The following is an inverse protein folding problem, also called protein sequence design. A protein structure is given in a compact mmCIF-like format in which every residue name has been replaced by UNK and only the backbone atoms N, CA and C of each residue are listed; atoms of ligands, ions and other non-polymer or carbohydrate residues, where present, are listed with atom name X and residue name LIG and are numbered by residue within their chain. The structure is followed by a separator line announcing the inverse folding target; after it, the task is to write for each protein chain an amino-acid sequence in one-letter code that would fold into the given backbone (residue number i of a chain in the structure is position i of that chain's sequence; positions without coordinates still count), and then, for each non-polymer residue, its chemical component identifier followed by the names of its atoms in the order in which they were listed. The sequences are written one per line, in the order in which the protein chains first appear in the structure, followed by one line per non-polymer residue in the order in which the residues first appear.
data_IF_760980578191
#
_entry.id   IF_760980578191
#
_cell.length_a   1.000
_cell.length_b   1.000
_cell.length_c   1.000
_cell.angle_alpha   90.00
_cell.angle_beta   90.00
_cell.angle_gamma   90.00
#
_symmetry.space_group_name_H-M   'P 1'
#
loop_
_entity.id
_entity.type
_entity.pdbx_description
1 polymer ?
#
# COMPACT_ATOMS: atom_id res chain seq x y z
N UNK A 1 2.93 0.08 -19.65
CA UNK A 1 3.27 -0.05 -18.33
C UNK A 1 2.34 -0.56 -17.15
N UNK A 2 2.99 -1.19 -15.99
CA UNK A 2 1.54 -2.03 -14.75
C UNK A 2 0.94 -0.47 -14.17
N UNK A 3 -0.11 -0.89 -13.94
CA UNK A 3 -1.22 0.19 -13.52
C UNK A 3 -1.11 -0.05 -11.63
N UNK A 4 -1.71 0.24 -10.99
CA UNK A 4 -1.57 0.39 -9.41
C UNK A 4 -2.79 1.74 -9.05
N UNK A 5 -3.43 1.17 -7.59
CA UNK A 5 -3.79 1.86 -7.02
C UNK A 5 -3.80 1.78 -5.27
N UNK A 6 -4.22 2.75 -5.33
CA UNK A 6 -3.52 3.25 -3.69
C UNK A 6 -4.81 3.19 -2.47
N UNK A 7 -5.23 2.16 -1.75
CA UNK A 7 -6.11 2.53 -0.72
C UNK A 7 -5.57 3.22 0.32
N UNK A 8 -5.48 4.02 0.88
CA UNK A 8 -5.05 4.77 2.13
C UNK A 8 -5.83 5.28 3.03
N UNK A 9 -5.98 4.20 4.41
CA UNK A 9 -6.43 4.06 5.43
C UNK A 9 -6.28 4.83 6.69
N UNK A 10 -6.82 5.80 7.15
CA UNK A 10 -6.80 5.99 8.77
C UNK A 10 -6.38 7.23 8.66
N UNK A 11 -5.10 8.03 9.35
CA UNK A 11 -4.71 9.33 9.92
C UNK A 11 -4.37 10.31 8.63
N UNK A 12 -3.84 11.36 8.47
CA UNK A 12 -3.67 12.24 7.89
C UNK A 12 -1.77 11.67 7.55
N UNK A 13 -1.53 11.46 8.45
CA UNK A 13 0.30 10.56 8.44
C UNK A 13 0.27 9.54 7.77
N UNK A 14 -0.69 8.56 7.47
CA UNK A 14 -1.06 7.39 6.20
C UNK A 14 -1.22 8.47 4.82
N UNK A 15 -2.04 9.08 5.15
CA UNK A 15 -2.46 9.87 3.63
C UNK A 15 -1.01 10.67 3.02
N UNK A 16 -0.26 11.58 3.73
CA UNK A 16 1.03 11.81 3.71
C UNK A 16 1.89 10.64 2.51
N UNK A 17 1.89 9.58 3.62
CA UNK A 17 2.91 8.46 3.33
C UNK A 17 2.49 7.57 1.95
N UNK A 18 1.02 7.50 1.73
CA UNK A 18 0.33 7.28 0.41
C UNK A 18 0.49 8.38 -0.57
N UNK A 19 0.61 9.71 0.12
CA UNK A 19 1.29 10.84 -1.60
C UNK A 19 2.51 10.60 -2.33
N UNK A 20 3.19 10.09 -0.82
CA UNK A 20 4.67 9.75 -1.20
C UNK A 20 4.79 8.32 -2.22
N UNK A 21 4.17 7.45 -1.62
CA UNK A 21 4.49 6.31 -2.12
C UNK A 21 3.65 6.53 -3.61
N UNK A 22 2.59 7.54 -4.16
CA UNK A 22 2.21 7.44 -5.29
C UNK A 22 2.99 8.15 -6.35
N UNK A 23 3.79 9.42 -5.88
CA UNK A 23 4.65 9.84 -6.03
C UNK A 23 5.85 9.28 -6.81
N UNK A 24 6.41 8.01 -5.83
CA UNK A 24 7.57 6.87 -6.30
C UNK A 24 7.16 6.26 -7.29
N UNK A 25 6.06 5.94 -7.08
CA UNK A 25 5.21 4.79 -8.26
C UNK A 25 5.20 5.33 -9.44
N UNK A 26 4.72 6.83 -9.84
CA UNK A 26 5.01 7.45 -10.63
C UNK A 26 6.29 7.14 -11.59
N UNK A 27 7.12 8.02 -10.76
CA UNK A 27 8.50 8.09 -10.68
C UNK A 27 8.91 6.88 -11.43
N UNK A 28 8.88 5.42 -10.96
CA UNK A 28 9.17 4.02 -11.03
C UNK A 28 8.93 4.09 -12.91
N UNK A 29 7.93 4.68 -13.32
CA UNK A 29 7.37 4.00 -14.55
C UNK A 29 5.85 2.97 -14.52
N UNK A 30 5.27 3.36 -12.91
CA UNK A 30 3.91 2.74 -13.36
C UNK A 30 2.78 3.54 -13.34
N UNK A 31 1.63 3.33 -13.75
CA UNK A 31 0.71 4.47 -14.30
C UNK A 31 -0.47 3.94 -13.15
N UNK A 32 -1.27 5.04 -12.33
CA UNK A 32 -2.05 5.26 -11.45
C UNK A 32 -3.36 4.52 -12.06
N UNK A 33 -4.54 4.13 -11.98
CA UNK A 33 -5.53 3.29 -12.00
C UNK A 33 -6.59 4.04 -11.19
N UNK A 34 -8.04 4.01 -12.21
CA UNK A 34 -9.25 5.47 -11.66
C UNK A 34 -9.77 4.23 -10.70
N UNK A 35 -9.41 2.87 -10.17
CA UNK A 35 -10.04 1.86 -9.81
C UNK A 35 -9.13 0.78 -9.33
N UNK A 36 -9.87 -0.28 -8.10
CA UNK A 36 -8.70 -1.22 -7.07
C UNK A 36 -8.66 -2.15 -8.89
N UNK A 37 -10.09 -2.60 -9.25
CA UNK A 37 -10.28 -3.38 -10.39
C UNK A 37 -9.99 -3.12 -11.48
N UNK A 38 -9.10 -2.05 -11.59
CA UNK A 38 -8.45 -1.54 -12.89
C UNK A 38 -7.12 -1.80 -12.62
N UNK A 39 -6.75 -1.97 -11.90
CA UNK A 39 -5.13 -2.22 -11.07
C UNK A 39 -4.57 -3.62 -11.52
N UNK A 40 -3.37 -3.48 -11.65
CA UNK A 40 -2.78 -4.37 -11.36
C UNK A 40 -1.87 -4.64 -10.63
N UNK A 41 -1.67 -3.95 -9.70
CA UNK A 41 -1.11 -3.65 -8.29
C UNK A 41 -2.20 -3.00 -7.23
N UNK A 42 -2.67 -3.90 -6.45
CA UNK A 42 -3.53 -3.27 -5.13
C UNK A 42 -2.34 -2.35 -3.73
N UNK A 43 -2.25 -1.08 -3.56
CA UNK A 43 -1.46 -1.00 -2.29
C UNK A 43 -2.57 -0.55 -1.27
N UNK A 44 -2.34 -1.06 -0.34
CA UNK A 44 -3.32 -0.35 0.94
C UNK A 44 -2.49 -0.09 1.53
N UNK A 45 -2.35 1.15 2.12
CA UNK A 45 -1.79 1.92 3.52
C UNK A 45 -2.94 2.09 4.50
N UNK A 46 -2.43 0.80 5.58
CA UNK A 46 -3.43 -0.09 6.60
C UNK A 46 -2.63 1.23 7.81
N UNK A 47 -4.27 1.07 8.78
CA UNK A 47 -3.94 2.10 9.98
C UNK A 47 -4.39 0.90 11.14
N UNK A 48 -3.50 0.78 12.28
CA UNK A 48 -3.15 -0.19 13.70
C UNK A 48 -3.40 0.84 14.79
N UNK A 49 -3.89 2.09 14.78
CA UNK A 49 -3.97 2.45 16.33
C UNK A 49 -5.20 2.21 17.11
N UNK A 50 -6.13 1.73 16.46
CA UNK A 50 -7.50 2.17 17.52
C UNK A 50 -8.37 0.76 16.98
N UNK A 51 -8.86 0.38 17.29
CA UNK A 51 -9.82 -1.17 17.08
C UNK A 51 -10.68 -0.81 15.57
N UNK A 52 -11.58 0.01 15.40
CA UNK A 52 -12.00 0.38 14.21
C UNK A 52 -11.27 0.33 13.20
N UNK A 53 -10.11 0.63 13.17
CA UNK A 53 -9.42 1.29 12.10
C UNK A 53 -8.53 0.26 11.13
N UNK A 54 -8.20 -0.80 12.76
CA UNK A 54 -7.82 -2.76 12.09
C UNK A 54 -8.73 -2.84 11.92
N UNK A 55 -10.05 -3.20 12.25
CA UNK A 55 -11.12 -3.68 11.54
C UNK A 55 -11.22 -3.68 9.70
N UNK A 56 -11.17 -1.96 10.24
CA UNK A 56 -11.83 -1.91 8.50
C UNK A 56 -9.98 -2.04 7.49
N UNK A 57 -8.73 -2.00 8.05
CA UNK A 57 -8.05 -2.66 7.10
C UNK A 57 -8.26 -3.90 7.08
N UNK A 58 -8.43 -4.56 7.77
CA UNK A 58 -8.47 -6.12 7.60
C UNK A 58 -9.57 -6.57 6.70
N UNK A 59 -10.20 -5.72 6.67
CA UNK A 59 -11.55 -6.00 5.76
C UNK A 59 -11.56 -5.30 4.39
N UNK A 60 -10.67 -4.30 4.05
CA UNK A 60 -9.83 -3.63 2.80
C UNK A 60 -8.93 -5.17 2.67
N UNK A 61 -8.05 -5.66 2.85
CA UNK A 61 -7.14 -6.19 2.81
C UNK A 61 -8.04 -7.68 2.11
N UNK A 62 -8.61 -8.09 3.23
CA UNK A 62 -9.91 -9.68 2.12
C UNK A 62 -10.90 -8.97 1.17
N UNK A 63 -11.36 -7.55 0.93
CA UNK A 63 -11.66 -7.34 -0.30
C UNK A 63 -11.04 -7.11 -1.38
N UNK A 64 -9.76 -6.64 -1.03
CA UNK A 64 -8.53 -6.41 -2.18
C UNK A 64 -8.43 -8.34 -2.53
N UNK A 65 -8.15 -9.07 -1.35
CA UNK A 65 -7.50 -10.91 -1.70
C UNK A 65 -8.75 -11.14 -2.43
N UNK A 66 -9.98 -10.79 -2.29
CA UNK A 66 -11.46 -11.44 -3.37
C UNK A 66 -11.36 -11.16 -4.70
N UNK A 67 -10.74 -10.13 -5.24
CA UNK A 67 -10.61 -9.23 -6.46
C UNK A 67 -9.75 -10.07 -7.02
N UNK A 68 -8.71 -10.24 -6.61
CA UNK A 68 -7.08 -11.68 -6.55
C UNK A 68 -8.01 -12.59 -7.06
N UNK A 69 -8.47 -13.72 -6.37
CA UNK A 69 -9.63 -14.43 -6.41
C UNK A 69 -10.28 -14.77 -7.81
N UNK A 70 -11.05 -13.80 -7.73
CA UNK A 70 -12.40 -13.68 -9.00
C UNK A 70 -11.54 -13.54 -10.55
N UNK A 71 -10.38 -12.83 -10.31
CA UNK A 71 -9.27 -12.96 -11.60
C UNK A 71 -8.85 -14.63 -11.63
N UNK A 72 -8.78 -14.99 -11.17
CA UNK A 72 -8.31 -15.91 -10.93
C UNK A 72 -9.14 -17.58 -11.73
N UNK A 73 -10.26 -17.02 -11.35
CA UNK A 73 -11.70 -18.41 -11.63
C UNK A 73 -12.29 -17.35 -13.17
N UNK A 74 -11.96 -15.78 -13.01
CA UNK A 74 -12.35 -15.47 -14.64
C UNK A 74 -11.19 -15.92 -15.32
N UNK A 75 -10.02 -16.12 -15.04
CA UNK A 75 -9.33 -16.91 -16.17
C UNK A 75 -9.54 -18.74 -16.25
N UNK A 76 -9.53 -19.06 -15.85
CA UNK A 76 -9.98 -20.26 -15.61
C UNK A 76 -11.41 -20.82 -16.81
N UNK A 77 -12.23 -20.22 -16.25
CA UNK A 77 -13.83 -20.09 -17.03
C UNK A 77 -13.02 -19.55 -18.88
N UNK A 78 -12.54 -18.61 -18.97
CA UNK A 78 -12.46 -18.17 -20.07
C UNK A 78 -11.21 -18.98 -21.16
N UNK A 79 -10.11 -19.72 -20.04
CA UNK A 79 -9.60 -20.83 -21.14
C UNK A 79 -10.81 -21.88 -21.96
N UNK A 80 -11.42 -21.97 -21.90
CA UNK A 80 -12.94 -23.08 -22.49
C UNK A 80 -13.47 -22.21 -23.54
N UNK A 81 -13.67 -20.89 -23.69
CA UNK A 81 -14.09 -19.98 -24.44
C UNK A 81 -13.69 -19.01 -25.46
N UNK A 82 -12.24 -19.14 -25.93
CA UNK A 82 -11.67 -18.34 -26.55
C UNK A 82 -12.19 -16.92 -27.17
N UNK A 83 -11.87 -15.86 -26.47
CA UNK A 83 -11.20 -14.54 -26.80
C UNK A 83 -11.75 -13.69 -25.67
N UNK A 84 -10.78 -12.87 -24.98
CA UNK A 84 -10.90 -11.67 -24.02
C UNK A 84 -9.25 -11.21 -24.00
N UNK A 85 -9.09 -9.91 -24.22
CA UNK A 85 -7.22 -9.08 -23.66
C UNK A 85 -7.24 -9.81 -22.25
N UNK A 86 -6.92 -10.84 -22.00
CA UNK A 86 -6.02 -11.13 -20.59
C UNK A 86 -4.99 -10.13 -20.03
N UNK A 87 -5.32 -9.48 -18.80
CA UNK A 87 -4.53 -9.23 -18.30
C UNK A 87 -2.88 -10.25 -18.06
N UNK A 88 -2.05 -9.48 -18.83
CA UNK A 88 -0.44 -10.57 -19.00
C UNK A 88 -0.10 -10.94 -17.44
N UNK A 89 -0.67 -10.09 -16.35
CA UNK A 89 -0.16 -9.87 -15.14
C UNK A 89 -0.99 -9.96 -13.96
N UNK A 90 -0.79 -11.25 -13.18
CA UNK A 90 -1.51 -11.86 -11.78
C UNK A 90 -1.56 -10.44 -10.68
N UNK A 91 -2.58 -10.01 -10.58
CA UNK A 91 -2.96 -8.86 -9.45
C UNK A 91 -2.28 -9.13 -8.70
N UNK A 92 -1.62 -8.21 -7.77
CA UNK A 92 -0.19 -8.20 -6.89
C UNK A 92 -1.13 -7.46 -5.65
N UNK A 93 -1.14 -7.88 -4.43
CA UNK A 93 -1.83 -7.48 -3.27
C UNK A 93 -0.49 -7.12 -2.52
N UNK A 94 -0.08 -5.58 -2.07
CA UNK A 94 0.63 -5.01 -1.19
C UNK A 94 0.62 -3.88 0.16
N UNK A 95 0.53 -4.57 0.87
CA UNK A 95 0.02 -4.21 2.32
C UNK A 95 1.42 -3.22 2.93
N UNK A 96 1.05 -1.87 3.75
CA UNK A 96 2.09 -1.45 4.45
C UNK A 96 1.04 -0.87 5.21
N UNK A 97 1.93 -0.03 6.32
CA UNK A 97 1.72 0.98 7.12
C UNK A 97 1.94 0.60 8.94
N UNK A 98 0.84 1.13 9.30
CA UNK A 98 0.85 1.01 11.17
C UNK A 98 0.32 -0.19 11.31
N UNK A 99 -0.96 -0.72 10.69
CA UNK A 99 -1.03 -2.38 10.74
C UNK A 99 0.05 -3.53 10.95
N UNK A 100 0.53 -3.28 9.85
CA UNK A 100 1.21 -4.66 8.78
C UNK A 100 2.71 -4.15 9.85
N UNK A 101 3.22 -3.20 10.35
CA UNK A 101 3.86 -2.52 11.21
C UNK A 101 4.19 -3.80 12.76
N UNK A 102 3.02 -3.57 13.13
CA UNK A 102 2.78 -3.85 14.24
C UNK A 102 2.47 -5.59 14.50
N UNK A 103 1.68 -5.99 13.16
CA UNK A 103 1.13 -7.23 13.60
C UNK A 103 1.86 -7.50 12.18
N UNK A 104 3.24 -7.89 11.75
CA UNK A 104 3.39 -8.17 10.81
C UNK A 104 3.60 -9.68 10.54
N UNK A 105 3.55 -10.47 11.70
CA UNK A 105 4.16 -12.31 11.58
C UNK A 105 2.50 -12.43 11.34
N UNK A 106 1.53 -12.41 12.15
CA UNK A 106 -0.14 -12.65 12.05
C UNK A 106 -0.48 -12.33 10.89
N UNK A 107 -0.34 -11.11 10.43
CA UNK A 107 -0.87 -11.13 9.01
C UNK A 107 -0.04 -12.22 7.89
N UNK A 108 1.22 -12.40 7.91
CA UNK A 108 1.99 -13.42 6.97
C UNK A 108 1.75 -14.30 6.98
N UNK A 109 1.31 -14.46 8.73
CA UNK A 109 0.73 -16.51 8.44
C UNK A 109 -0.79 -16.47 8.36
N UNK A 110 -1.50 -15.40 8.28
CA UNK A 110 -3.23 -15.55 8.44
C UNK A 110 -3.20 -14.98 7.03
N UNK A 111 -3.17 -14.43 6.22
CA UNK A 111 -3.57 -14.12 4.52
C UNK A 111 -1.86 -14.04 4.05
N UNK A 112 -1.96 -15.62 3.34
CA UNK A 112 -0.85 -15.67 2.34
C UNK A 112 -1.15 -15.03 0.98
N UNK A 113 -2.33 -14.83 0.91
CA UNK A 113 -2.22 -14.30 -0.38
C UNK A 113 -1.40 -13.21 -0.91
N UNK A 114 -1.46 -11.73 0.16
CA UNK A 114 -0.55 -11.01 0.09
C UNK A 114 1.00 -10.99 -0.42
N UNK A 115 1.04 -10.80 -1.65
CA UNK A 115 2.50 -10.69 -2.46
C UNK A 115 3.45 -9.90 -2.23
N UNK A 116 3.25 -9.22 -1.04
CA UNK A 116 4.32 -8.20 -0.35
C UNK A 116 4.06 -7.39 0.81
N UNK A 117 4.55 -7.66 1.78
CA UNK A 117 3.86 -6.98 3.02
C UNK A 117 5.33 -6.51 3.75
N UNK A 118 5.18 -4.72 3.68
CA UNK A 118 6.15 -4.18 4.40
C UNK A 118 5.33 -3.08 5.68
N UNK A 119 6.43 -3.10 6.47
CA UNK A 119 6.05 -2.05 7.78
C UNK A 119 5.73 -0.61 7.10
N UNK A 120 6.37 0.60 7.96
CA UNK A 120 5.99 1.92 7.58
C UNK A 120 7.18 2.00 6.22
N UNK A 121 6.42 2.61 5.54
CA UNK A 121 6.67 3.03 3.83
C UNK A 121 8.49 3.79 4.42
N UNK A 122 9.21 3.74 3.57
CA UNK A 122 10.13 4.06 3.24
C UNK A 122 11.23 4.11 1.96
N UNK A 123 12.13 4.92 1.34
CA UNK A 123 12.84 4.68 0.55
C UNK A 123 13.08 3.31 0.24
N UNK A 124 13.38 2.54 0.72
CA UNK A 124 13.02 1.00 -0.18
C UNK A 124 12.00 0.77 -0.34
N UNK A 125 10.75 1.20 0.17
CA UNK A 125 9.63 0.37 -0.11
C UNK A 125 9.82 -0.11 -1.73
N UNK A 126 9.21 0.95 -2.63
CA UNK A 126 8.98 0.32 -4.02
C UNK A 126 10.46 -0.36 -4.50
N UNK A 127 11.91 -0.49 -3.68
CA UNK A 127 12.60 -1.24 -5.06
C UNK A 127 12.71 -2.82 -4.18
N UNK A 128 11.96 -2.44 -2.74
CA UNK A 128 11.85 -4.01 -2.08
C UNK A 128 10.65 -4.60 -2.74
N UNK A 129 9.57 -3.96 -3.12
CA UNK A 129 8.32 -4.16 -3.84
C UNK A 129 8.67 -4.86 -5.05
N UNK A 130 9.19 -3.93 -6.11
CA UNK A 130 9.30 -4.17 -7.76
C UNK A 130 10.67 -5.47 -7.45
N UNK A 131 11.84 -5.65 -6.79
CA UNK A 131 12.58 -6.94 -6.17
C UNK A 131 11.71 -8.06 -5.77
N UNK A 132 10.40 -7.66 -5.44
CA UNK A 132 9.96 -9.32 -4.66
C UNK A 132 9.14 -9.66 -6.03
N UNK A 133 8.22 -8.39 -6.68
CA UNK A 133 8.17 -8.59 -8.44
C UNK A 133 8.93 -9.23 -9.64
N UNK A 134 9.73 -9.01 -9.25
CA UNK A 134 10.93 -9.23 -10.57
C UNK A 134 11.09 -8.24 -11.38
N UNK A 135 10.02 -6.91 -11.07
CA UNK A 135 10.26 -5.53 -11.50
C UNK A 135 11.52 -4.49 -12.23
N UNK A 136 11.88 -4.59 -13.15
CA UNK A 136 13.06 -3.58 -12.84
C UNK A 136 12.41 -2.36 -13.23
N UNK A 137 13.21 -1.32 -11.82
CA UNK A 137 12.48 -0.03 -12.33
C UNK A 137 13.03 1.11 -13.55
N UNK A 138 13.10 2.03 -13.32
CA UNK A 138 13.05 2.62 -15.00
C UNK A 138 13.63 3.93 -14.08
N UNK A 139 13.14 4.63 -13.30
CA UNK A 139 13.46 6.15 -12.76
C UNK A 139 13.85 6.18 -11.66
N UNK A 140 14.52 7.57 -10.93
CA UNK A 140 14.80 7.92 -9.65
C UNK A 140 14.24 7.34 -8.41
N UNK A 141 14.61 7.67 -7.30
CA UNK A 141 14.13 7.26 -6.19
C UNK A 141 13.74 8.90 -5.79
N UNK A 142 14.03 9.51 -6.57
CA UNK A 142 13.71 11.11 -5.66
C UNK A 142 12.38 11.91 -6.61
N UNK A 143 11.29 10.91 -6.05
CA UNK A 143 10.10 11.13 -6.38
C UNK A 143 9.38 12.19 -5.57
N UNK A 144 9.19 13.22 -5.74
CA UNK A 144 7.91 14.33 -5.27
C UNK A 144 6.62 13.50 -4.75
N UNK A 145 6.07 14.19 -4.03
CA UNK A 145 4.98 13.77 -3.32
C UNK A 145 4.00 14.38 -4.48
N UNK A 146 3.01 13.78 -4.63
CA UNK A 146 2.02 13.94 -5.71
C UNK A 146 0.55 13.17 -4.88
N UNK A 147 -0.39 13.64 -4.76
CA UNK A 147 -1.76 13.87 -4.65
C UNK A 147 -2.39 12.24 -4.87
N UNK A 148 -3.50 11.59 -4.46
CA UNK A 148 -3.30 10.43 -4.51
C UNK A 148 -5.43 10.62 -5.25
N UNK A 149 -5.84 11.75 -5.09
CA UNK A 149 -7.01 11.97 -5.40
C UNK A 149 -7.74 13.74 -5.11
N UNK A 150 -7.72 14.19 -5.94
CA UNK A 150 -7.68 15.65 -6.02
C UNK A 150 -8.76 16.12 -5.36
N UNK A 151 -9.38 15.13 -4.03
CA UNK A 151 -10.67 15.73 -3.55
C UNK A 151 -10.42 16.62 -2.61
N UNK A 152 -9.24 16.91 -2.47
CA UNK A 152 -8.78 18.28 -0.98
C UNK A 152 -8.46 19.43 -1.58
N UNK A 153 -8.64 20.88 -1.08
CA UNK A 153 -8.31 21.96 -1.42
C UNK A 153 -7.12 22.02 -0.87
N UNK A 154 -6.42 21.22 0.30
CA UNK A 154 -5.72 21.57 0.95
C UNK A 154 -4.34 20.49 0.80
N UNK A 155 -3.51 20.10 1.78
CA UNK A 155 -2.34 19.55 2.17
C UNK A 155 -1.59 19.45 2.93
N UNK A 156 -1.73 18.26 3.55
CA UNK A 156 -1.10 18.10 4.90
C UNK A 156 0.50 18.09 4.96
N UNK A 157 1.14 18.93 5.84
CA UNK A 157 2.36 18.71 5.77
C UNK A 157 3.01 17.72 6.57
N UNK A 158 4.04 17.23 7.12
CA UNK A 158 4.61 15.67 8.15
C UNK A 158 5.69 16.69 8.62
N UNK A 159 5.70 17.34 9.18
CA UNK A 159 7.05 18.05 10.43
C UNK A 159 7.58 16.67 10.91
N UNK A 160 7.30 15.94 11.46
CA UNK A 160 7.97 14.91 12.29
C UNK A 160 6.94 13.75 12.64
N UNK A 161 7.25 12.09 12.99
CA UNK A 161 7.48 11.61 12.91
C UNK A 161 7.37 10.80 14.42
N UNK A 162 6.93 9.57 15.08
CA UNK A 162 7.03 9.11 16.08
C UNK A 162 6.78 9.59 17.24
N UNK A 163 7.11 9.63 18.34
CA UNK A 163 7.16 10.19 19.91
C UNK A 163 8.08 9.68 20.85
N UNK A 164 8.46 10.60 21.44
CA UNK A 164 9.42 10.42 22.51
C UNK A 164 9.27 9.86 23.90
N UNK A 165 7.96 9.68 24.06
CA UNK A 165 6.94 9.59 25.59
C UNK A 165 6.35 8.32 25.66
N UNK A 166 6.35 7.39 26.10
CA UNK A 166 6.33 6.23 26.66
C UNK A 166 4.64 6.30 27.35
N UNK A 167 4.10 6.63 27.18
CA UNK A 167 2.86 6.84 27.52
C UNK A 167 1.97 4.90 27.83
N UNK A 168 1.61 4.65 28.81
CA UNK A 168 1.34 2.95 29.16
C UNK A 168 -0.02 2.88 28.30
N UNK A 169 -0.92 3.74 28.10
CA UNK A 169 -2.02 3.33 26.98
C UNK A 169 -1.69 3.69 25.59
N UNK A 170 -0.24 3.91 25.02
CA UNK A 170 -0.26 4.30 24.03
C UNK A 170 0.63 3.59 22.73
N UNK A 171 0.00 2.95 21.75
CA UNK A 171 0.18 2.12 20.55
C UNK A 171 1.44 2.80 20.00
N UNK A 172 1.61 4.35 20.40
CA UNK A 172 3.06 4.68 18.82
C UNK A 172 4.26 4.34 19.41
N UNK A 173 4.59 3.91 20.51
CA UNK A 173 6.10 3.75 20.89
C UNK A 173 6.40 1.95 20.04
N UNK A 174 5.12 1.36 19.93
CA UNK A 174 5.22 -0.20 19.49
C UNK A 174 5.18 -0.20 17.60
N UNK A 175 4.56 0.65 17.35
CA UNK A 175 4.42 0.66 15.67
C UNK A 175 5.08 1.74 14.98
N UNK A 176 5.82 3.05 15.86
CA UNK A 176 6.29 3.89 15.22
C UNK A 176 7.76 4.32 15.77
N UNK A 177 8.87 4.70 14.81
CA UNK A 177 10.02 4.89 15.74
C UNK A 177 10.12 5.83 16.38
N UNK A 178 11.08 6.11 17.16
CA UNK A 178 11.95 7.33 18.31
C UNK A 178 11.17 8.25 17.49
N UNK A 179 10.77 9.84 17.72
CA UNK A 179 10.66 11.11 17.32
C UNK A 179 11.59 11.32 16.03
N UNK A 180 11.14 11.40 14.85
CA UNK A 180 12.27 11.70 13.83
C UNK A 180 11.51 12.97 13.43
N UNK A 181 12.38 14.03 13.04
CA UNK A 181 12.08 15.33 12.38
C UNK A 181 12.26 15.07 11.16
N UNK A 182 10.64 15.61 10.62
CA UNK A 182 11.37 15.97 9.26
C UNK A 182 11.70 16.55 8.54
N UNK A 183 12.78 16.69 7.48
CA UNK A 183 13.71 17.65 7.25
C UNK A 183 12.80 18.39 5.68
N UNK A 184 12.07 19.55 6.36
CA UNK A 184 11.00 20.02 5.26
C UNK A 184 11.51 21.36 4.28
#
# INVERSE_FOLDING_TARGET
GLSYYIISLGCSKNLVDSEKINGGMISAGFSPAESAEESDIIIINTCGFIRDAKEESIEVIFDAVSLKEDDADAERLFMDHGKRTFRNFNRKIVVTGCLSKRYFNDIMSDIPEIDFLYGIPDDNFIPGMCGAFGIKVSGSSEAGRVKIHNSYPYSYLKISDGCSNNCSYCAIPVGVPKLNRCNV
#
